data_IF_011529026797
#
_entry.id   IF_011529026797
#
_cell.length_a   1.000
_cell.length_b   1.000
_cell.length_c   1.000
_cell.angle_alpha   90.00
_cell.angle_beta   90.00
_cell.angle_gamma   90.00
#
_symmetry.space_group_name_H-M   'P 1'
#
loop_
_entity.id
_entity.type
_entity.pdbx_description
1 polymer ?
#
# COMPACT_ATOMS: atom_id res chain seq x y z
N UNK A 1 -3.69 8.19 -22.02
CA UNK A 1 -2.49 7.06 -21.38
C UNK A 1 -3.05 7.35 -20.10
N UNK A 2 -3.63 6.28 -19.34
CA UNK A 2 -3.77 6.35 -18.28
C UNK A 2 -2.84 6.14 -17.10
N UNK A 3 -2.22 6.81 -16.89
CA UNK A 3 -1.05 6.89 -16.05
C UNK A 3 -1.28 6.29 -14.78
N UNK A 4 -2.18 5.11 -14.42
CA UNK A 4 -2.58 3.87 -13.56
C UNK A 4 -1.36 4.71 -12.08
N UNK A 5 -2.44 4.90 -10.69
CA UNK A 5 -2.06 5.36 -9.56
C UNK A 5 -0.89 4.80 -9.25
N UNK A 6 -0.78 2.90 -9.94
CA UNK A 6 0.26 2.03 -9.73
C UNK A 6 1.70 2.37 -9.68
N UNK A 7 1.88 2.79 -11.17
CA UNK A 7 3.05 3.64 -11.98
C UNK A 7 3.64 4.51 -10.77
N UNK A 8 2.93 6.07 -10.46
CA UNK A 8 3.42 6.64 -9.75
C UNK A 8 3.75 6.24 -8.56
N UNK A 9 2.99 5.29 -7.76
CA UNK A 9 4.11 4.72 -6.67
C UNK A 9 5.31 3.88 -6.69
N UNK A 10 5.47 2.84 -7.86
CA UNK A 10 6.59 2.41 -8.32
C UNK A 10 7.46 3.47 -8.24
N UNK A 11 7.30 4.82 -9.67
CA UNK A 11 8.29 5.63 -9.96
C UNK A 11 9.03 6.81 -8.28
N UNK A 12 7.53 6.69 -7.52
CA UNK A 12 7.67 7.29 -6.10
C UNK A 12 8.80 6.62 -5.21
N UNK A 13 9.07 5.37 -5.36
CA UNK A 13 9.24 3.80 -4.70
C UNK A 13 10.82 4.19 -4.93
N UNK A 14 10.85 4.13 -6.57
CA UNK A 14 12.53 3.95 -7.48
C UNK A 14 13.34 5.54 -7.15
N UNK A 15 12.32 6.69 -7.38
CA UNK A 15 13.10 7.35 -6.39
C UNK A 15 13.55 7.94 -5.04
N UNK A 16 12.92 7.45 -3.97
CA UNK A 16 13.29 6.75 -2.70
C UNK A 16 14.74 6.34 -2.36
N UNK A 17 14.23 5.13 -3.40
CA UNK A 17 15.54 4.19 -3.55
C UNK A 17 16.70 4.54 -4.76
N UNK A 18 16.54 5.53 -5.39
CA UNK A 18 17.58 6.34 -6.06
C UNK A 18 18.86 6.72 -4.86
N UNK A 19 18.94 7.05 -3.75
CA UNK A 19 19.71 7.83 -2.93
C UNK A 19 20.51 6.53 -2.39
N UNK A 20 19.85 5.13 -2.46
CA UNK A 20 20.81 3.97 -1.86
C UNK A 20 22.01 3.71 -3.00
N UNK A 21 23.26 4.02 -2.02
CA UNK A 21 24.44 2.88 -3.36
C UNK A 21 24.26 1.63 -3.80
N UNK A 22 23.76 1.06 -3.07
CA UNK A 22 23.48 -0.43 -3.50
C UNK A 22 21.94 -0.76 -5.24
N UNK A 23 21.26 0.44 -4.43
CA UNK A 23 20.16 0.39 -5.75
C UNK A 23 21.03 0.84 -6.91
N UNK A 24 21.63 1.69 -7.17
CA UNK A 24 22.07 2.54 -8.04
C UNK A 24 23.11 1.54 -9.04
N UNK A 25 23.99 0.82 -8.35
CA UNK A 25 24.85 0.15 -8.87
C UNK A 25 23.85 -1.19 -9.44
N UNK A 26 23.01 -1.15 -9.07
CA UNK A 26 22.10 -2.59 -9.84
C UNK A 26 21.56 -2.01 -11.35
N UNK A 27 21.66 -3.19 -12.00
CA UNK A 27 21.03 -3.13 -13.99
C UNK A 27 19.20 -3.01 -13.78
N UNK A 28 18.88 -2.30 -14.57
CA UNK A 28 17.29 -2.06 -14.27
C UNK A 28 16.53 -2.96 -13.96
N UNK A 29 16.72 -4.62 -14.48
CA UNK A 29 16.13 -5.75 -14.24
C UNK A 29 15.84 -5.41 -12.78
N UNK A 30 17.21 -5.79 -11.91
CA UNK A 30 17.07 -6.21 -10.45
C UNK A 30 16.19 -4.17 -9.99
N UNK A 31 16.85 -3.19 -10.34
CA UNK A 31 15.87 -2.21 -9.83
C UNK A 31 14.34 -2.48 -9.94
N UNK A 32 13.76 -3.36 -10.99
CA UNK A 32 12.05 -3.45 -11.09
C UNK A 32 11.69 -4.09 -10.06
N UNK A 33 12.69 -5.29 -9.79
CA UNK A 33 12.50 -6.70 -8.91
C UNK A 33 12.51 -5.86 -7.78
N UNK A 34 13.07 -5.11 -6.96
CA UNK A 34 13.64 -4.22 -5.85
C UNK A 34 12.13 -3.38 -5.32
N UNK A 35 12.00 -2.83 -6.55
CA UNK A 35 10.50 -1.70 -6.75
C UNK A 35 9.62 -2.73 -6.16
N UNK A 36 8.93 -3.87 -7.34
CA UNK A 36 7.96 -4.64 -6.96
C UNK A 36 7.75 -5.45 -5.62
N UNK A 37 9.18 -5.92 -5.75
CA UNK A 37 9.02 -6.64 -3.50
C UNK A 37 8.66 -5.65 -2.90
N UNK A 38 9.36 -4.58 -3.09
CA UNK A 38 9.02 -3.44 -1.99
C UNK A 38 7.85 -3.02 -2.01
N UNK A 39 6.91 -2.83 -3.14
CA UNK A 39 5.74 -2.77 -3.26
C UNK A 39 4.49 -3.21 -2.87
N UNK A 40 4.99 -4.58 -3.36
CA UNK A 40 4.13 -5.70 -2.29
C UNK A 40 4.09 -6.08 -0.88
N UNK A 41 5.46 -6.36 -0.32
CA UNK A 41 5.38 -5.87 0.97
C UNK A 41 4.62 -4.59 1.37
N UNK A 42 4.54 -3.55 1.11
CA UNK A 42 3.82 -2.60 1.49
C UNK A 42 2.33 -2.60 1.47
N UNK A 43 1.89 -2.91 0.41
CA UNK A 43 0.36 -3.60 0.43
C UNK A 43 0.22 -5.19 1.27
N UNK A 44 0.31 -5.37 1.84
CA UNK A 44 0.71 -7.03 2.37
C UNK A 44 0.69 -6.31 3.84
N UNK A 45 1.63 -5.55 4.30
CA UNK A 45 1.72 -5.12 5.74
C UNK A 45 0.76 -3.95 5.91
N UNK A 46 0.03 -3.54 4.70
CA UNK A 46 -1.31 -2.14 5.07
C UNK A 46 -2.60 -3.21 5.13
N UNK A 47 -2.79 -4.42 3.80
CA UNK A 47 -3.55 -5.44 4.03
C UNK A 47 -3.91 -6.10 5.34
N UNK A 48 -2.86 -6.18 5.99
CA UNK A 48 -2.56 -6.67 7.57
C UNK A 48 -3.15 -6.07 8.93
N UNK A 49 -2.43 -4.90 8.56
CA UNK A 49 -2.97 -3.68 10.00
C UNK A 49 -4.94 -3.43 9.80
N UNK A 50 -5.11 -3.84 8.37
CA UNK A 50 -6.49 -3.37 7.93
C UNK A 50 -7.74 -4.82 8.57
N UNK A 51 -7.01 -6.25 8.72
CA UNK A 51 -6.84 -7.59 9.35
C UNK A 51 -7.84 -7.86 8.25
N UNK A 52 -7.10 -7.64 6.54
CA UNK A 52 -7.45 -9.00 5.88
C UNK A 52 -6.97 -10.09 5.90
N UNK A 53 -7.25 -11.12 4.95
CA UNK A 53 -6.98 -12.55 4.96
C UNK A 53 -6.50 -12.65 3.71
N UNK A 54 -5.46 -13.13 3.60
CA UNK A 54 -4.37 -13.71 1.92
C UNK A 54 -5.70 -15.46 1.53
N UNK A 55 -5.83 -15.36 0.53
CA UNK A 55 -6.25 -15.71 -0.35
C UNK A 55 -8.20 -16.19 0.20
N UNK A 56 -7.93 -14.58 0.90
CA UNK A 56 -10.24 -14.28 0.88
C UNK A 56 -10.17 -12.78 0.38
N UNK A 57 -9.45 -12.51 0.94
CA UNK A 57 -9.20 -10.83 0.53
C UNK A 57 -8.81 -10.28 -0.29
N UNK A 58 -7.40 -10.77 -0.50
CA UNK A 58 -6.72 -10.53 -1.84
C UNK A 58 -5.34 -11.96 -1.71
N UNK A 59 -4.63 -12.01 -2.78
CA UNK A 59 -3.62 -12.81 -3.03
C UNK A 59 -2.68 -12.48 -3.88
N UNK A 60 -1.56 -12.87 -3.48
CA UNK A 60 -0.14 -12.10 -3.76
C UNK A 60 0.98 -13.11 -4.68
N UNK A 61 0.28 -13.79 -5.46
CA UNK A 61 0.87 -14.65 -5.24
C UNK A 61 0.39 -15.79 -6.72
N UNK A 62 0.96 -14.56 -7.92
CA UNK A 62 0.84 -15.14 -9.53
C UNK A 62 2.51 -15.05 -9.64
N UNK A 63 3.00 -16.08 -10.35
CA UNK A 63 4.21 -16.43 -10.26
C UNK A 63 4.73 -15.52 -11.27
N UNK A 64 6.43 -15.42 -11.22
CA UNK A 64 7.41 -14.72 -11.87
C UNK A 64 7.19 -14.54 -13.61
N UNK A 65 6.15 -15.25 -13.96
CA UNK A 65 6.18 -15.44 -15.48
C UNK A 65 4.77 -14.66 -15.70
N UNK A 66 3.96 -14.38 -15.10
CA UNK A 66 2.47 -13.40 -15.39
C UNK A 66 2.74 -11.89 -15.62
N UNK A 67 2.59 -10.78 -16.32
CA UNK A 67 2.45 -9.83 -16.47
C UNK A 67 1.35 -9.52 -15.37
N UNK A 68 2.43 -8.02 -14.46
CA UNK A 68 2.21 -7.11 -14.24
C UNK A 68 1.00 -6.71 -13.20
N UNK A 69 0.22 -8.00 -12.60
CA UNK A 69 -0.67 -7.77 -11.18
C UNK A 69 -0.59 -8.64 -10.27
N UNK A 70 0.84 -9.13 -9.83
CA UNK A 70 1.16 -10.15 -8.54
C UNK A 70 0.50 -9.42 -7.38
N UNK A 71 -0.60 -9.07 -7.41
CA UNK A 71 -1.35 -7.92 -6.13
C UNK A 71 -3.03 -7.83 -6.52
N UNK A 72 -3.62 -8.86 -6.28
CA UNK A 72 -5.17 -8.46 -6.46
C UNK A 72 -5.91 -8.87 -5.80
N UNK A 73 -7.16 -7.99 -5.66
CA UNK A 73 -7.79 -7.49 -4.61
C UNK A 73 -8.97 -8.80 -4.78
N UNK A 74 -9.07 -9.55 -4.11
CA UNK A 74 -10.77 -10.43 -3.92
C UNK A 74 -11.99 -10.33 -3.46
N UNK A 75 -11.59 -9.69 -2.69
CA UNK A 75 -13.01 -8.89 -1.80
C UNK A 75 -13.06 -7.74 -2.37
N UNK A 76 -14.41 -7.07 -2.48
CA UNK A 76 -14.63 -5.64 -2.42
C UNK A 76 -14.19 -4.71 -1.42
N UNK A 77 -13.92 -4.91 -0.41
CA UNK A 77 -13.57 -4.44 0.87
C UNK A 77 -12.01 -4.08 0.92
N UNK A 78 -11.02 -4.79 -0.11
CA UNK A 78 -10.07 -5.11 -0.28
C UNK A 78 -9.95 -4.06 -1.77
N UNK A 79 -10.75 -4.52 -2.75
CA UNK A 79 -10.58 -3.03 -3.83
C UNK A 79 -10.36 -1.98 -3.40
N UNK A 80 -11.94 -1.77 -3.06
CA UNK A 80 -12.44 -0.36 -2.17
C UNK A 80 -11.10 0.17 -1.05
N UNK A 81 -9.81 -0.34 -0.65
CA UNK A 81 -9.56 0.27 -0.11
C UNK A 81 -7.86 0.42 -0.69
N UNK A 82 -7.37 0.10 -1.50
CA UNK A 82 -6.81 -0.31 -3.11
C UNK A 82 -6.71 0.52 -3.89
N UNK A 83 -8.29 0.84 -4.52
CA UNK A 83 -8.15 2.33 -5.00
C UNK A 83 -8.31 3.20 -4.56
N UNK A 84 -8.69 3.23 -3.00
CA UNK A 84 -9.71 3.96 -2.88
C UNK A 84 -7.79 4.81 -2.07
N UNK A 85 -7.18 4.40 -2.07
CA UNK A 85 -5.97 4.52 -1.61
C UNK A 85 -4.91 5.19 -3.02
N UNK A 86 -4.88 4.61 -3.78
CA UNK A 86 -4.36 4.94 -5.16
C UNK A 86 -5.15 6.41 -5.78
N UNK A 87 -6.25 6.31 -5.32
CA UNK A 87 -7.12 7.78 -5.78
C UNK A 87 -7.02 8.66 -4.80
N UNK A 88 -6.18 8.21 -4.19
CA UNK A 88 -6.31 9.54 -3.04
C UNK A 88 -7.40 10.01 -2.41
N UNK A 89 -8.53 9.06 -2.27
CA UNK A 89 -9.43 9.03 -1.69
C UNK A 89 -9.84 8.38 -0.10
N UNK A 90 -9.15 8.09 0.12
CA UNK A 90 -9.02 7.34 1.76
C UNK A 90 -7.40 7.63 1.85
N UNK A 91 -7.46 7.96 3.19
CA UNK A 91 -6.14 8.07 4.21
C UNK A 91 -6.20 7.71 5.54
N UNK A 92 -4.54 7.39 5.20
CA UNK A 92 -4.40 6.54 6.88
C UNK A 92 -4.35 7.62 7.75
N UNK A 93 -4.49 7.30 8.77
CA UNK A 93 -4.74 7.90 10.01
C UNK A 93 -4.05 7.31 11.37
N UNK A 94 -2.98 7.76 11.55
CA UNK A 94 -1.66 7.22 12.58
C UNK A 94 -2.21 7.06 13.74
N UNK A 95 -2.27 5.70 14.80
CA UNK A 95 -2.96 5.58 16.13
C UNK A 95 -2.32 6.87 16.86
N UNK A 96 -2.94 7.20 17.48
CA UNK A 96 -2.86 8.90 18.74
C UNK A 96 -3.49 8.67 20.15
N UNK A 97 -3.19 9.29 21.08
CA UNK A 97 -3.95 9.13 22.13
C UNK A 97 -5.03 10.48 22.47
N UNK A 98 -6.40 9.60 22.86
CA UNK A 98 -7.44 10.99 22.87
C UNK A 98 -7.63 10.43 24.17
N UNK A 99 -8.65 12.20 24.67
CA UNK A 99 -9.72 11.96 26.16
C UNK A 99 -10.75 11.61 25.53
N UNK A 100 -11.38 10.94 26.97
CA UNK A 100 -12.94 10.94 26.45
C UNK A 100 -13.47 11.89 26.89
N UNK A 101 -14.98 12.35 26.86
CA UNK A 101 -15.83 13.24 27.14
C UNK A 101 -15.48 13.35 28.92
N UNK A 102 -15.12 11.98 29.29
CA UNK A 102 -15.28 11.71 30.74
C UNK A 102 -13.46 12.23 31.38
N UNK A 103 -12.55 12.41 30.51
CA UNK A 103 -11.52 12.73 30.67
C UNK A 103 -10.20 11.59 30.74
N UNK A 104 -10.91 10.30 30.58
CA UNK A 104 -10.39 9.13 30.35
C UNK A 104 -9.34 9.23 28.70
N UNK A 105 -8.10 9.00 29.27
CA UNK A 105 -7.42 8.93 27.93
C UNK A 105 -7.86 7.21 27.00
N UNK A 106 -7.43 7.32 25.74
CA UNK A 106 -7.69 5.76 25.56
C UNK A 106 -6.92 6.19 24.24
N UNK A 107 -6.74 4.71 23.63
CA UNK A 107 -5.73 4.74 22.63
C UNK A 107 -6.55 4.05 21.44
N UNK A 108 -6.34 5.67 20.19
CA UNK A 108 -7.12 4.98 19.25
C UNK A 108 -6.37 4.26 17.83
N UNK A 109 -6.31 3.02 18.08
CA UNK A 109 -5.73 1.98 16.74
C UNK A 109 -5.72 3.30 15.52
N UNK A 110 -4.81 3.09 14.60
CA UNK A 110 -4.44 3.23 13.25
C UNK A 110 -5.60 2.77 12.21
N UNK A 111 -6.43 4.00 11.62
CA UNK A 111 -7.83 3.20 10.75
C UNK A 111 -7.25 4.42 9.68
N UNK A 112 -8.32 3.81 8.50
CA UNK A 112 -8.31 4.21 7.36
C UNK A 112 -9.74 5.15 7.47
N UNK A 113 -10.08 6.70 6.56
CA UNK A 113 -11.07 7.47 6.58
C UNK A 113 -11.16 7.70 5.00
N UNK A 114 -12.34 7.94 4.77
CA UNK A 114 -12.40 8.51 3.32
C UNK A 114 -12.14 9.98 3.41
N UNK A 115 -11.31 10.45 2.36
CA UNK A 115 -11.14 12.24 2.59
C UNK A 115 -12.24 12.78 1.87
N UNK A 116 -12.80 13.66 3.00
CA UNK A 116 -13.61 14.42 2.86
C UNK A 116 -13.36 15.53 1.99
N UNK A 117 -14.03 15.41 0.85
CA UNK A 117 -14.26 16.48 -0.36
C UNK A 117 -14.50 18.18 0.46
N UNK A 118 -13.35 18.91 0.74
CA UNK A 118 -13.69 19.67 1.21
C UNK A 118 -14.52 20.87 0.02
#
# INVERSE_FOLDING_TARGET
MLSTPVHQIKNALAQALANLPDFNNMNPFQKGKVIDVAFKSILKDLMDQFGMKPGIDYVDDLGDTEPATDFVALSKRADELITGLMEGKIIAVSGYLAKSKTGREYEVKAYYKRKSVA
#
